data_IF_443494498790
#
_entry.id   IF_443494498790
#
_cell.length_a   1.000
_cell.length_b   1.000
_cell.length_c   1.000
_cell.angle_alpha   90.00
_cell.angle_beta   90.00
_cell.angle_gamma   90.00
#
_symmetry.space_group_name_H-M   'P 1'
#
loop_
_entity.id
_entity.type
_entity.pdbx_description
1 polymer ?
#
# COMPACT_ATOMS: atom_id res chain seq x y z
N UNK A 1 -28.34 -56.20 -6.12
CA UNK A 1 -28.39 -56.18 -3.78
C UNK A 1 -26.92 -56.03 -3.42
N UNK A 2 -26.33 -55.10 -2.68
CA UNK A 2 -27.80 -54.32 -1.65
C UNK A 2 -27.13 -52.75 -1.65
N UNK A 3 -27.74 -51.91 -2.27
CA UNK A 3 -28.72 -51.06 -1.25
C UNK A 3 -27.84 -50.25 0.07
N UNK A 4 -27.60 -49.29 -0.39
CA UNK A 4 -26.88 -48.63 0.66
C UNK A 4 -27.67 -47.07 0.61
N UNK A 5 -28.25 -46.44 2.04
CA UNK A 5 -29.21 -45.84 1.82
C UNK A 5 -28.23 -44.05 1.89
N UNK A 6 -28.73 -43.18 1.32
CA UNK A 6 -28.55 -42.04 1.30
C UNK A 6 -29.24 -41.43 2.19
N UNK A 7 -29.31 -40.76 3.43
CA UNK A 7 -29.98 -39.74 4.33
C UNK A 7 -29.63 -38.56 4.07
N UNK A 8 -30.15 -37.69 3.30
CA UNK A 8 -30.13 -36.24 3.18
C UNK A 8 -31.07 -35.77 4.40
N UNK A 9 -30.13 -34.59 4.94
CA UNK A 9 -31.53 -33.85 5.97
C UNK A 9 -31.81 -32.54 4.64
N UNK A 10 -32.77 -32.39 4.49
CA UNK A 10 -33.61 -30.91 3.49
C UNK A 10 -33.47 -30.13 5.07
N UNK A 11 -32.95 -28.82 4.95
CA UNK A 11 -33.06 -27.89 5.50
C UNK A 11 -33.78 -26.81 4.51
N UNK A 12 -35.21 -26.42 5.20
CA UNK A 12 -36.41 -25.62 4.53
C UNK A 12 -36.11 -24.30 4.60
N UNK A 13 -35.11 -23.27 3.66
CA UNK A 13 -35.50 -22.18 3.90
C UNK A 13 -35.46 -21.44 2.92
N UNK A 14 -36.20 -20.00 3.07
CA UNK A 14 -37.14 -19.33 1.58
C UNK A 14 -36.01 -18.60 0.77
N UNK A 15 -35.16 -19.34 -0.48
CA UNK A 15 -34.67 -19.17 -1.11
C UNK A 15 -33.56 -19.83 -1.97
N UNK A 16 -33.81 -20.99 -2.98
CA UNK A 16 -33.11 -21.97 -3.39
C UNK A 16 -32.19 -22.67 -2.79
N UNK A 17 -31.92 -23.73 -3.50
CA UNK A 17 -30.82 -24.86 -2.89
C UNK A 17 -29.41 -24.19 -2.88
N UNK A 18 -28.72 -24.15 -2.29
CA UNK A 18 -27.47 -24.17 -1.96
C UNK A 18 -26.28 -25.99 -1.59
N UNK A 19 -26.01 -25.94 -2.18
CA UNK A 19 -25.41 -27.29 -2.30
C UNK A 19 -23.99 -27.30 -1.20
N UNK A 20 -23.86 -27.59 -0.10
CA UNK A 20 -22.39 -27.45 1.12
C UNK A 20 -22.36 -28.31 1.13
N UNK A 21 -20.96 -29.22 0.74
CA UNK A 21 -20.26 -30.64 0.95
C UNK A 21 -19.39 -30.10 1.74
N UNK A 22 -20.04 -30.53 2.78
CA UNK A 22 -18.89 -30.86 4.48
C UNK A 22 -18.17 -32.15 4.16
N UNK A 23 -16.91 -32.44 3.83
CA UNK A 23 -15.88 -33.41 3.72
C UNK A 23 -15.98 -33.50 5.29
N UNK A 24 -16.16 -34.44 5.91
CA UNK A 24 -15.94 -35.37 7.19
C UNK A 24 -14.73 -36.25 6.36
N UNK A 25 -13.20 -35.79 7.20
CA UNK A 25 -12.50 -36.96 6.78
C UNK A 25 -12.53 -38.03 8.07
N UNK A 26 -13.15 -39.52 7.65
CA UNK A 26 -12.19 -40.29 8.80
C UNK A 26 -11.21 -41.02 8.85
N UNK A 27 -10.22 -41.08 9.54
CA UNK A 27 -9.05 -41.40 9.76
C UNK A 27 -8.92 -43.10 9.35
N UNK A 28 -8.20 -43.42 9.39
CA UNK A 28 -7.29 -44.80 9.52
C UNK A 28 -6.01 -45.07 9.92
N UNK A 29 -5.74 -45.87 10.64
CA UNK A 29 -4.81 -46.15 11.56
C UNK A 29 -3.91 -46.63 10.49
N UNK A 30 -2.29 -46.25 10.74
CA UNK A 30 -0.96 -47.43 10.41
C UNK A 30 -0.21 -46.98 9.59
N UNK A 31 0.36 -46.18 9.83
CA UNK A 31 1.93 -45.81 8.86
C UNK A 31 3.29 -44.85 9.78
N UNK A 32 3.86 -45.60 10.13
CA UNK A 32 4.83 -45.26 10.16
C UNK A 32 5.79 -44.43 9.55
N UNK A 33 5.79 -42.80 9.48
CA UNK A 33 6.80 -41.78 8.43
C UNK A 33 7.77 -41.19 9.59
N UNK A 34 8.96 -42.69 9.34
CA UNK A 34 10.49 -41.10 9.55
C UNK A 34 10.01 -39.65 9.75
N UNK A 35 10.51 -38.98 10.49
CA UNK A 35 10.20 -37.80 10.43
C UNK A 35 11.41 -37.07 9.45
N UNK A 36 11.06 -36.42 8.20
CA UNK A 36 11.92 -35.52 7.73
C UNK A 36 11.14 -34.29 8.53
N UNK A 37 11.78 -33.20 8.39
CA UNK A 37 12.04 -31.83 9.55
C UNK A 37 10.76 -31.07 8.51
N UNK A 38 9.59 -30.56 9.23
CA UNK A 38 8.79 -29.58 9.15
C UNK A 38 9.65 -28.29 8.41
N UNK A 39 8.68 -28.54 6.98
CA UNK A 39 10.01 -27.13 6.67
C UNK A 39 8.32 -26.08 6.79
N UNK A 40 8.66 -25.49 7.96
CA UNK A 40 7.75 -23.89 7.39
C UNK A 40 7.35 -23.45 5.56
N UNK A 41 6.44 -23.65 5.71
CA UNK A 41 5.75 -22.89 4.37
C UNK A 41 6.53 -21.44 4.65
N UNK A 42 7.04 -21.31 3.42
CA UNK A 42 7.94 -19.86 3.27
C UNK A 42 7.10 -19.40 2.69
N UNK A 43 6.65 -18.01 2.95
CA UNK A 43 5.43 -17.04 2.47
C UNK A 43 6.47 -17.35 1.04
N UNK A 44 5.55 -16.80 0.06
CA UNK A 44 6.25 -16.58 -1.57
C UNK A 44 6.35 -15.27 -1.64
N UNK A 45 7.48 -14.44 -0.71
CA UNK A 45 7.63 -13.31 -0.99
C UNK A 45 8.39 -12.55 -2.31
N UNK A 46 7.41 -12.14 -2.91
CA UNK A 46 8.40 -11.32 -4.59
C UNK A 46 9.56 -10.81 -4.90
N UNK A 47 10.37 -11.33 -3.15
CA UNK A 47 11.83 -10.78 -2.76
C UNK A 47 12.38 -12.05 -3.82
N UNK A 48 12.22 -13.68 -3.95
CA UNK A 48 12.91 -14.63 -4.03
C UNK A 48 12.71 -14.95 -6.21
N UNK A 49 11.64 -14.49 -6.32
CA UNK A 49 11.16 -14.35 -7.75
C UNK A 49 12.25 -13.56 -8.53
N UNK A 50 12.13 -14.05 -9.68
CA UNK A 50 13.00 -13.13 -10.72
C UNK A 50 12.20 -12.41 -11.85
N UNK A 51 12.00 -10.89 -11.48
CA UNK A 51 11.33 -9.99 -11.93
C UNK A 51 12.04 -9.11 -13.25
N UNK A 52 11.63 -8.79 -13.86
CA UNK A 52 11.71 -7.98 -15.08
C UNK A 52 11.90 -6.61 -14.53
N UNK A 53 13.05 -6.05 -14.74
CA UNK A 53 13.79 -4.61 -14.12
C UNK A 53 14.13 -3.77 -15.13
N UNK A 54 14.48 -2.28 -15.06
CA UNK A 54 15.61 -1.07 -15.57
C UNK A 54 16.91 -1.00 -13.91
N UNK A 55 17.77 -1.10 -14.33
CA UNK A 55 18.42 -0.72 -13.03
C UNK A 55 20.13 0.60 -14.15
N UNK A 56 19.84 1.27 -13.07
CA UNK A 56 21.50 1.98 -13.37
C UNK A 56 21.39 2.86 -14.76
N UNK A 57 22.84 2.59 -15.20
CA UNK A 57 22.92 3.17 -16.81
C UNK A 57 22.68 2.08 -18.03
N UNK A 58 22.17 0.69 -17.41
CA UNK A 58 22.00 -0.31 -18.37
C UNK A 58 21.10 -0.08 -19.45
N UNK A 59 20.90 -0.02 -20.50
CA UNK A 59 20.26 0.46 -21.84
C UNK A 59 18.82 -0.29 -21.73
N UNK A 60 19.45 -1.70 -21.78
CA UNK A 60 18.06 -3.10 -21.65
C UNK A 60 17.57 -3.06 -20.09
N UNK A 61 15.96 -3.83 -20.52
CA UNK A 61 15.90 -4.71 -19.28
C UNK A 61 16.57 -5.70 -18.96
N UNK A 62 16.20 -6.27 -17.52
CA UNK A 62 16.94 -7.25 -17.38
C UNK A 62 15.93 -8.70 -16.45
N UNK A 63 16.23 -9.41 -16.27
CA UNK A 63 16.02 -10.46 -14.84
C UNK A 63 16.69 -10.15 -13.79
N UNK A 64 16.21 -9.99 -12.62
CA UNK A 64 16.54 -9.61 -11.15
C UNK A 64 15.44 -10.21 -9.84
N UNK A 65 16.34 -10.15 -9.09
CA UNK A 65 15.47 -9.81 -7.76
C UNK A 65 15.45 -8.74 -7.13
N UNK A 66 14.16 -8.59 -6.30
CA UNK A 66 13.59 -7.34 -5.61
C UNK A 66 14.81 -6.93 -4.53
N UNK A 67 15.79 -8.09 -3.54
CA UNK A 67 16.50 -7.47 -2.83
C UNK A 67 17.43 -6.75 -3.58
N UNK A 68 18.02 -7.19 -4.54
CA UNK A 68 19.26 -6.99 -5.95
C UNK A 68 18.61 -5.65 -6.14
N UNK A 69 17.54 -5.36 -6.63
CA UNK A 69 16.95 -3.90 -7.57
C UNK A 69 17.18 -2.90 -6.23
N UNK A 70 16.75 -3.38 -4.70
CA UNK A 70 17.01 -2.12 -3.60
C UNK A 70 18.13 -1.72 -4.04
N UNK A 71 18.90 -2.08 -4.16
CA UNK A 71 20.70 -2.11 -3.91
C UNK A 71 21.46 -1.13 -5.11
N UNK A 72 20.61 -1.89 -6.44
CA UNK A 72 21.18 -0.90 -7.57
C UNK A 72 20.69 0.52 -7.38
N UNK A 73 21.33 1.14 -8.60
CA UNK A 73 21.30 2.29 -8.56
C UNK A 73 19.94 2.70 -9.73
N UNK A 74 19.18 3.44 -9.22
CA UNK A 74 17.96 4.35 -10.14
C UNK A 74 18.56 4.40 -11.49
N UNK A 75 17.42 3.87 -12.75
CA UNK A 75 17.36 4.08 -14.03
C UNK A 75 17.11 5.61 -14.29
N UNK A 76 18.09 6.15 -15.26
CA UNK A 76 18.07 7.45 -15.53
C UNK A 76 16.64 7.41 -16.65
N UNK A 77 16.31 8.46 -16.55
CA UNK A 77 15.04 8.95 -17.58
C UNK A 77 15.18 10.24 -17.97
N UNK A 78 14.97 11.23 -19.08
CA UNK A 78 14.95 12.10 -19.59
C UNK A 78 13.46 12.76 -19.88
N UNK A 79 12.71 12.37 -20.09
CA UNK A 79 11.70 12.66 -20.69
C UNK A 79 10.22 11.93 -19.77
N UNK A 80 9.12 12.21 -19.91
CA UNK A 80 7.73 11.40 -19.51
C UNK A 80 7.62 10.64 -20.28
N UNK A 81 7.81 10.40 -21.50
CA UNK A 81 7.42 9.74 -22.56
C UNK A 81 8.42 7.70 -22.80
N UNK A 82 9.55 8.68 -21.93
CA UNK A 82 10.92 7.99 -21.62
C UNK A 82 10.67 6.80 -20.80
N UNK A 83 10.02 7.58 -19.66
CA UNK A 83 9.29 6.75 -18.43
C UNK A 83 8.55 5.81 -18.91
N UNK A 84 7.25 6.64 -19.33
CA UNK A 84 5.82 5.66 -19.72
C UNK A 84 6.07 4.29 -20.68
N UNK A 85 7.31 4.77 -21.51
CA UNK A 85 7.66 3.79 -22.38
C UNK A 85 8.32 2.29 -21.56
N UNK A 86 9.21 2.99 -21.13
CA UNK A 86 10.24 1.68 -19.99
C UNK A 86 9.05 0.89 -19.57
N UNK A 87 8.00 1.86 -17.95
CA UNK A 87 7.00 1.36 -17.49
C UNK A 87 5.78 0.20 -18.41
N UNK A 88 5.94 0.37 -19.81
CA UNK A 88 5.07 -0.12 -20.46
C UNK A 88 5.36 -1.30 -21.05
N UNK A 89 6.97 -1.73 -21.18
CA UNK A 89 7.77 -2.59 -21.11
C UNK A 89 7.85 -3.90 -19.77
N UNK A 90 7.72 -2.63 -18.78
CA UNK A 90 7.74 -3.68 -17.12
C UNK A 90 6.49 -4.28 -17.12
N UNK A 91 5.41 -3.51 -17.12
CA UNK A 91 4.14 -3.90 -17.23
C UNK A 91 3.75 -5.42 -17.98
N UNK A 92 4.50 -4.99 -19.98
CA UNK A 92 4.30 -6.29 -20.62
C UNK A 92 4.57 -7.53 -20.09
N UNK A 93 6.03 -7.39 -19.33
CA UNK A 93 7.32 -9.04 -19.01
C UNK A 93 6.72 -9.01 -17.72
N UNK A 94 6.06 -8.03 -16.70
CA UNK A 94 5.76 -8.61 -15.76
C UNK A 94 4.03 -8.81 -15.01
N UNK A 95 3.74 -9.29 -15.99
CA UNK A 95 2.43 -9.81 -16.38
C UNK A 95 1.30 -10.22 -15.00
N UNK A 96 2.22 -10.91 -14.38
CA UNK A 96 1.10 -11.69 -13.09
C UNK A 96 0.91 -10.11 -12.12
N UNK A 97 1.82 -8.79 -11.88
CA UNK A 97 1.23 -8.14 -11.19
C UNK A 97 0.63 -6.74 -11.80
N UNK A 98 0.29 -6.16 -11.14
CA UNK A 98 -0.55 -4.47 -11.30
C UNK A 98 0.62 -3.75 -10.39
N UNK A 99 0.75 -2.58 -11.63
CA UNK A 99 1.67 -1.68 -11.44
C UNK A 99 1.31 -0.62 -10.40
N UNK A 100 2.08 -0.30 -9.22
CA UNK A 100 2.11 1.05 -8.94
C UNK A 100 2.88 1.60 -8.68
N UNK A 101 2.61 3.17 -8.84
CA UNK A 101 3.72 4.10 -8.64
C UNK A 101 3.93 4.74 -7.22
N UNK A 102 5.00 5.04 -6.32
CA UNK A 102 5.30 6.53 -5.65
C UNK A 102 6.43 6.82 -6.44
N UNK A 103 6.06 8.63 -6.26
CA UNK A 103 7.17 9.81 -6.14
C UNK A 103 7.90 9.74 -5.13
N UNK A 104 8.83 10.39 -5.21
CA UNK A 104 9.43 10.92 -4.03
C UNK A 104 10.33 11.62 -4.40
N UNK A 105 11.17 12.82 -3.77
CA UNK A 105 12.40 13.60 -4.04
C UNK A 105 13.52 12.74 -3.84
N UNK A 106 13.18 12.04 -3.28
CA UNK A 106 14.95 10.99 -2.43
C UNK A 106 14.81 9.56 -2.62
N UNK A 107 15.68 9.10 -3.00
CA UNK A 107 15.44 7.65 -2.42
C UNK A 107 16.15 6.77 -1.15
N UNK A 108 15.12 6.93 -0.25
CA UNK A 108 15.52 6.76 1.10
C UNK A 108 16.78 5.47 1.21
N UNK A 109 17.55 4.98 1.69
CA UNK A 109 18.44 4.14 2.07
C UNK A 109 17.75 3.30 3.38
N UNK A 110 18.00 1.96 3.01
CA UNK A 110 18.08 1.77 5.32
C UNK A 110 19.51 1.29 5.28
N UNK A 111 20.08 1.04 6.28
CA UNK A 111 21.48 0.56 7.09
C UNK A 111 22.03 -0.14 6.19
N UNK A 112 21.56 -1.14 5.38
CA UNK A 112 22.37 -1.91 4.12
C UNK A 112 22.21 -1.39 2.89
N UNK A 113 22.07 0.27 2.62
CA UNK A 113 22.24 0.70 1.79
C UNK A 113 20.94 0.40 0.81
N UNK A 114 19.76 -0.10 1.00
CA UNK A 114 18.68 -0.78 -0.38
C UNK A 114 17.69 0.10 0.16
N UNK A 115 17.20 0.94 -1.13
CA UNK A 115 15.71 1.51 -0.62
C UNK A 115 15.18 0.72 0.01
N UNK A 116 14.41 1.69 0.29
CA UNK A 116 13.39 1.17 1.70
C UNK A 116 12.15 2.40 1.66
N UNK A 117 10.83 1.62 1.65
CA UNK A 117 10.03 2.43 1.27
C UNK A 117 8.53 2.01 2.39
N UNK A 118 9.16 2.53 3.59
CA UNK A 118 8.59 2.51 4.75
C UNK A 118 7.41 3.15 4.79
N UNK A 119 6.38 2.74 5.32
CA UNK A 119 5.07 3.30 6.18
C UNK A 119 5.66 4.85 7.20
N UNK A 120 5.07 5.51 7.26
CA UNK A 120 5.22 6.71 8.06
C UNK A 120 5.26 6.50 9.33
N UNK A 121 4.47 5.65 9.86
CA UNK A 121 4.92 5.25 11.54
C UNK A 121 5.66 4.09 11.57
N UNK A 122 6.71 3.94 10.75
CA UNK A 122 7.61 3.18 11.12
C UNK A 122 9.05 3.79 10.42
N UNK A 123 8.81 4.64 9.82
CA UNK A 123 10.57 5.50 10.02
C UNK A 123 10.45 6.37 10.70
N UNK A 124 12.22 6.07 11.18
CA UNK A 124 12.36 7.13 12.01
C UNK A 124 13.03 8.48 11.13
N UNK A 125 12.58 9.39 12.33
CA UNK A 125 13.21 10.94 11.76
C UNK A 125 14.37 11.54 11.56
N UNK A 126 15.16 10.18 11.73
CA UNK A 126 16.64 10.15 11.97
C UNK A 126 17.34 9.60 10.73
N UNK A 127 18.04 10.12 9.56
CA UNK A 127 18.88 8.88 8.96
C UNK A 127 19.26 7.88 9.31
N UNK A 128 19.18 6.51 8.93
CA UNK A 128 19.38 5.68 8.98
C UNK A 128 19.34 4.69 10.53
N UNK A 129 18.71 5.78 11.18
CA UNK A 129 18.15 5.07 12.16
C UNK A 129 16.41 4.13 12.58
N UNK A 130 16.02 3.07 13.17
CA UNK A 130 14.95 3.13 13.37
C UNK A 130 14.18 3.78 14.68
N UNK A 131 12.98 4.11 14.39
CA UNK A 131 12.03 4.29 15.86
C UNK A 131 12.46 3.23 16.85
N UNK A 132 12.23 3.90 18.06
CA UNK A 132 12.12 2.85 19.17
C UNK A 132 10.97 2.96 19.65
N UNK A 133 10.63 1.62 20.45
CA UNK A 133 9.63 0.75 20.27
C UNK A 133 8.08 2.16 21.68
N UNK A 134 9.20 2.89 21.97
CA UNK A 134 7.99 4.20 22.65
C UNK A 134 7.98 5.27 21.34
N UNK A 135 8.02 5.54 20.40
CA UNK A 135 8.27 6.61 19.48
C UNK A 135 7.46 5.74 19.19
N UNK A 136 6.89 4.18 18.67
CA UNK A 136 5.95 3.52 17.81
C UNK A 136 4.84 3.60 18.49
N UNK A 137 4.90 3.78 20.13
CA UNK A 137 4.05 3.52 21.02
C UNK A 137 3.19 4.47 20.65
N UNK A 138 3.52 5.82 20.71
CA UNK A 138 3.25 7.26 21.14
C UNK A 138 2.46 7.39 19.17
N UNK A 139 2.90 6.81 18.53
CA UNK A 139 2.11 6.99 16.94
C UNK A 139 1.10 6.52 17.05
N UNK A 140 0.79 5.02 17.71
CA UNK A 140 -0.11 3.98 17.64
C UNK A 140 -1.09 5.14 18.60
N UNK A 141 -1.06 5.48 19.65
CA UNK A 141 -1.80 5.77 20.47
C UNK A 141 -2.26 7.19 19.75
N UNK A 142 -1.81 8.37 19.43
CA UNK A 142 -1.96 9.12 18.42
C UNK A 142 -3.15 8.89 17.00
N UNK A 143 -2.59 7.69 16.80
CA UNK A 143 -3.41 7.11 15.16
C UNK A 143 -4.79 6.50 15.75
N UNK A 144 -4.75 6.11 17.07
CA UNK A 144 -6.13 5.71 17.97
C UNK A 144 -6.87 6.86 18.03
N UNK A 145 -6.50 7.90 18.88
CA UNK A 145 -7.13 9.52 19.05
C UNK A 145 -7.54 9.89 17.55
N UNK A 146 -7.01 9.34 16.87
CA UNK A 146 -6.89 10.41 15.24
C UNK A 146 -8.45 9.37 14.66
N UNK A 147 -8.49 8.31 14.73
CA UNK A 147 -9.32 7.39 14.30
C UNK A 147 -10.80 7.51 14.86
N UNK A 148 -10.40 7.65 16.50
CA UNK A 148 -12.06 7.74 17.35
C UNK A 148 -12.62 9.39 16.73
N UNK A 149 -11.69 10.64 16.71
CA UNK A 149 -11.70 11.83 16.05
C UNK A 149 -12.56 11.76 14.72
N UNK A 150 -12.32 11.16 13.68
CA UNK A 150 -12.64 10.45 12.36
C UNK A 150 -14.18 9.81 12.80
N UNK A 151 -14.52 9.00 13.36
CA UNK A 151 -15.48 8.48 13.06
C UNK A 151 -16.72 9.50 13.94
N UNK A 152 -16.19 10.74 15.09
CA UNK A 152 -16.51 11.37 16.04
C UNK A 152 -17.01 12.21 14.34
N UNK A 153 -16.19 13.33 13.56
CA UNK A 153 -16.54 13.92 12.66
C UNK A 153 -17.44 13.42 11.74
N UNK A 154 -17.43 12.01 10.65
CA UNK A 154 -18.21 11.74 9.89
C UNK A 154 -19.87 11.24 10.43
N UNK A 155 -19.96 11.12 11.46
CA UNK A 155 -21.06 11.24 11.99
C UNK A 155 -22.00 12.70 12.44
N UNK A 156 -21.00 13.43 12.99
CA UNK A 156 -21.38 14.41 13.59
C UNK A 156 -22.00 15.31 11.75
N UNK A 157 -21.54 15.30 11.25
CA UNK A 157 -21.30 15.70 9.74
C UNK A 157 -22.47 14.76 9.22
N UNK A 158 -23.09 13.93 9.47
CA UNK A 158 -23.80 12.98 8.32
C UNK A 158 -22.80 12.30 7.03
N UNK A 159 -21.66 12.61 6.75
CA UNK A 159 -20.91 11.93 5.86
C UNK A 159 -21.16 10.97 5.06
N UNK A 160 -21.52 10.56 3.71
CA UNK A 160 -21.79 9.51 3.20
C UNK A 160 -20.77 8.33 3.48
N UNK A 161 -21.47 6.59 3.89
CA UNK A 161 -20.00 5.83 3.89
C UNK A 161 -19.97 6.35 5.20
N UNK A 162 -20.14 6.62 6.34
CA UNK A 162 -19.80 7.01 8.21
C UNK A 162 -20.04 5.53 8.37
N UNK A 163 -21.15 4.44 8.22
CA UNK A 163 -21.14 3.39 8.75
C UNK A 163 -19.78 2.02 7.71
N UNK A 164 -19.50 2.60 7.02
CA UNK A 164 -17.95 1.40 6.97
C UNK A 164 -16.75 1.95 7.45
N UNK A 165 -17.02 3.47 7.45
CA UNK A 165 -15.49 4.19 8.39
C UNK A 165 -15.83 3.25 9.57
N UNK A 166 -17.11 3.16 10.44
CA UNK A 166 -17.02 3.02 11.89
C UNK A 166 -16.32 1.16 11.84
N UNK A 167 -16.77 0.46 11.02
CA UNK A 167 -16.91 -0.53 11.15
C UNK A 167 -15.02 -1.32 10.38
N UNK A 168 -14.81 -0.48 9.73
CA UNK A 168 -13.50 -0.64 8.65
C UNK A 168 -12.53 0.41 9.33
N UNK A 169 -11.43 -0.50 10.13
CA UNK A 169 -10.07 -0.12 10.40
C UNK A 169 -9.62 0.74 9.72
N UNK A 170 -8.98 -0.50 8.41
CA UNK A 170 -8.04 0.79 7.31
C UNK A 170 -8.19 1.06 6.20
N UNK A 171 -10.10 1.59 6.43
CA UNK A 171 -10.36 2.68 5.74
C UNK A 171 -10.07 3.98 6.64
N UNK A 172 -10.02 4.08 7.69
CA UNK A 172 -9.57 5.64 8.94
C UNK A 172 -8.28 5.61 8.41
N UNK A 173 -7.37 4.60 8.02
CA UNK A 173 -6.11 5.04 8.49
C UNK A 173 -6.12 5.21 7.14
N UNK A 174 -6.45 4.95 6.35
CA UNK A 174 -6.46 5.01 4.51
C UNK A 174 -6.47 6.34 4.28
N UNK A 175 -7.67 7.27 5.27
CA UNK A 175 -8.16 8.36 5.16
C UNK A 175 -7.40 9.41 6.09
N UNK A 176 -7.34 9.05 6.74
CA UNK A 176 -5.87 10.12 7.99
C UNK A 176 -4.74 9.99 7.08
N UNK A 177 -3.76 9.10 6.63
CA UNK A 177 -2.59 8.54 5.68
C UNK A 177 -3.40 9.60 4.60
N UNK A 178 -4.58 9.95 3.93
CA UNK A 178 -4.10 10.54 2.54
C UNK A 178 -4.10 11.89 2.81
N UNK A 179 -4.75 12.46 3.78
CA UNK A 179 -4.97 13.73 4.19
C UNK A 179 -4.14 14.11 5.42
N UNK A 180 -3.21 13.06 5.45
CA UNK A 180 -2.17 13.63 6.37
C UNK A 180 -2.35 14.11 7.41
N UNK A 181 -3.52 13.63 8.24
CA UNK A 181 -3.75 13.99 9.72
C UNK A 181 -2.35 13.30 10.78
N UNK A 182 -2.16 12.13 10.83
CA UNK A 182 -0.88 11.19 11.85
C UNK A 182 -0.09 10.41 10.85
N UNK A 183 1.13 9.81 11.22
CA UNK A 183 1.54 8.53 10.84
C UNK A 183 0.91 7.67 10.77
N UNK A 184 0.44 6.97 9.61
CA UNK A 184 -0.07 5.26 9.88
C UNK A 184 0.86 4.15 9.41
N UNK A 185 0.30 3.26 9.23
CA UNK A 185 1.23 1.83 8.79
C UNK A 185 1.11 1.46 7.34
N UNK A 186 0.40 2.57 7.00
CA UNK A 186 0.37 2.39 4.86
C UNK A 186 1.29 3.18 4.38
N UNK A 187 1.20 2.71 3.02
CA UNK A 187 1.69 3.68 1.67
C UNK A 187 1.31 4.15 0.83
N UNK A 188 1.23 5.27 0.47
CA UNK A 188 0.30 5.86 -0.34
C UNK A 188 1.73 5.76 -1.36
N UNK A 189 0.11 5.08 -2.81
CA UNK A 189 0.66 4.78 -4.42
C UNK A 189 -0.30 5.61 -4.63
N UNK A 190 -0.23 5.17 -6.45
CA UNK A 190 -1.05 5.87 -7.57
C UNK A 190 -1.07 4.86 -8.20
N UNK A 191 -1.81 4.55 -9.34
CA UNK A 191 -2.09 4.10 -11.03
C UNK A 191 -1.60 4.71 -11.53
N UNK A 192 -1.49 6.27 -11.60
CA UNK A 192 -0.86 7.68 -12.49
C UNK A 192 0.25 7.68 -12.47
N UNK A 193 0.60 7.10 -13.72
CA UNK A 193 2.16 7.41 -13.43
C UNK A 193 2.86 9.01 -13.44
N UNK A 194 1.71 9.89 -14.52
CA UNK A 194 1.93 11.14 -14.51
C UNK A 194 2.29 11.61 -12.95
N UNK A 195 0.57 11.48 -12.31
CA UNK A 195 0.88 12.09 -10.47
C UNK A 195 1.80 11.33 -9.81
N UNK A 196 2.57 10.43 -9.69
CA UNK A 196 3.73 10.08 -9.05
C UNK A 196 4.84 11.07 -9.65
N UNK A 197 4.92 10.97 -10.89
CA UNK A 197 6.29 11.88 -11.30
C UNK A 197 6.09 13.26 -10.91
N UNK A 198 4.85 13.91 -10.67
CA UNK A 198 4.37 15.17 -10.24
C UNK A 198 4.81 15.19 -9.18
N UNK A 199 4.45 14.53 -8.18
CA UNK A 199 4.59 14.70 -6.64
C UNK A 199 6.26 14.32 -6.36
N UNK A 200 7.20 13.42 -7.17
CA UNK A 200 8.18 13.59 -6.88
C UNK A 200 8.93 14.47 -7.37
N UNK A 201 8.45 15.59 -8.01
CA UNK A 201 8.53 16.90 -8.40
C UNK A 201 8.45 18.09 -7.70
N UNK A 202 7.90 17.97 -6.38
CA UNK A 202 6.93 18.95 -5.92
C UNK A 202 8.59 19.73 -5.21
N UNK A 203 9.69 19.24 -5.11
CA UNK A 203 11.08 19.83 -4.43
C UNK A 203 11.51 20.34 -5.29
N UNK A 204 12.43 22.02 -5.41
CA UNK A 204 13.31 22.47 -6.06
C UNK A 204 14.43 21.35 -5.61
N UNK A 205 14.49 19.93 -6.39
CA UNK A 205 15.99 19.25 -5.98
C UNK A 205 16.11 19.09 -7.40
N UNK A 206 17.38 18.68 -7.70
CA UNK A 206 18.23 18.05 -9.35
C UNK A 206 17.61 17.17 -9.48
N UNK A 207 16.82 15.95 -8.52
CA UNK A 207 16.84 14.85 -8.59
C UNK A 207 15.47 14.63 -8.14
N UNK A 208 15.07 14.00 -8.65
CA UNK A 208 13.22 13.22 -8.37
C UNK A 208 13.10 11.92 -8.57
N UNK A 209 12.31 11.06 -8.10
CA UNK A 209 12.38 9.62 -8.18
C UNK A 209 11.11 9.35 -8.61
N UNK A 210 10.79 7.75 -9.28
CA UNK A 210 9.62 7.18 -9.02
C UNK A 210 9.70 5.82 -8.96
N UNK A 211 9.47 5.30 -8.07
CA UNK A 211 9.60 3.50 -7.76
C UNK A 211 8.51 3.24 -8.09
N UNK A 212 8.17 1.71 -8.79
CA UNK A 212 7.66 0.39 -9.57
C UNK A 212 7.12 0.01 -8.82
N UNK A 213 6.22 -0.35 -7.80
CA UNK A 213 5.79 -1.89 -7.03
C UNK A 213 4.86 -2.86 -7.81
N UNK A 214 5.27 -3.67 -7.53
CA UNK A 214 4.21 -4.82 -7.99
C UNK A 214 3.33 -5.74 -7.10
N UNK A 215 2.34 -5.02 -7.13
CA UNK A 215 1.29 -5.85 -6.12
C UNK A 215 0.24 -7.09 -7.39
N UNK A 216 -0.87 -7.81 -6.09
CA UNK A 216 -1.83 -8.61 -6.67
C UNK A 216 -2.90 -8.04 -7.35
N UNK A 217 -3.34 -8.62 -8.19
CA UNK A 217 -4.80 -8.41 -8.86
C UNK A 217 -5.77 -7.41 -7.60
N UNK A 218 -6.08 -6.50 -8.33
CA UNK A 218 -6.91 -5.52 -7.47
C UNK A 218 -8.20 -5.80 -7.24
N UNK A 219 -9.24 -6.24 -6.58
CA UNK A 219 -10.86 -6.99 -6.60
C UNK A 219 -11.52 -5.42 -5.31
N UNK A 220 -12.40 -4.79 -6.09
CA UNK A 220 -13.66 -4.23 -5.44
C UNK A 220 -12.19 -3.03 -4.71
N UNK A 221 -13.64 -2.29 -3.62
CA UNK A 221 -12.25 -1.11 -2.98
C UNK A 221 -11.33 -1.35 -2.43
N UNK A 222 -11.61 -2.33 -1.11
CA UNK A 222 -10.27 -3.23 -0.28
C UNK A 222 -10.16 -4.55 -0.85
N UNK A 223 -8.99 -4.48 -1.47
CA UNK A 223 -8.58 -6.04 -1.47
C UNK A 223 -7.76 -6.71 -0.15
N UNK A 224 -7.66 -7.89 -0.12
CA UNK A 224 -6.69 -8.84 0.66
C UNK A 224 -6.53 -9.79 -0.30
N UNK A 225 -4.94 -9.94 0.79
CA UNK A 225 -4.32 -11.25 -0.25
C UNK A 225 -3.52 -11.49 0.99
N UNK A 226 -3.39 -13.08 1.52
CA UNK A 226 -3.12 -13.86 2.13
C UNK A 226 -1.60 -14.05 1.92
N UNK A 227 -1.65 -14.26 0.89
CA UNK A 227 -0.50 -15.28 -0.45
C UNK A 227 0.32 -14.15 0.02
N UNK A 228 -0.08 -13.19 -0.60
CA UNK A 228 0.98 -11.49 -1.07
C UNK A 228 1.42 -10.73 0.40
N UNK A 229 0.54 -11.27 1.63
CA UNK A 229 0.71 -10.42 2.65
C UNK A 229 0.45 -9.19 2.68
N UNK A 230 -0.55 -8.41 2.01
CA UNK A 230 -0.92 -7.12 1.70
C UNK A 230 -2.41 -6.89 1.19
N UNK A 231 -2.93 -5.68 2.15
CA UNK A 231 -4.42 -5.19 1.73
C UNK A 231 -3.79 -4.10 0.98
N UNK A 232 -4.87 -3.96 0.08
CA UNK A 232 -4.61 -2.51 -0.54
C UNK A 232 -6.63 -2.16 -1.23
N UNK A 233 -5.91 -0.85 -0.44
CA UNK A 233 -7.72 0.62 -0.21
C UNK A 233 -7.51 0.96 -1.61
N UNK A 234 -8.24 1.35 -2.49
CA UNK A 234 -8.60 2.34 -3.90
C UNK A 234 -9.38 3.42 -2.80
N UNK A 235 -8.57 3.98 -2.81
CA UNK A 235 -9.66 5.61 -2.39
C UNK A 235 -10.73 6.24 -3.16
N UNK A 236 -10.44 6.09 -4.35
CA UNK A 236 -11.63 6.39 -5.08
C UNK A 236 -12.42 5.77 -4.24
N UNK A 237 -12.72 4.65 -4.11
CA UNK A 237 -14.06 3.70 -3.92
C UNK A 237 -14.20 3.77 -2.71
N UNK A 238 -13.62 4.79 -1.84
CA UNK A 238 -13.77 3.90 -0.04
C UNK A 238 -14.25 5.56 0.28
N UNK A 239 -13.53 6.81 -0.15
CA UNK A 239 -13.61 8.17 0.38
C UNK A 239 -15.46 8.63 -0.72
N UNK A 240 -15.70 9.43 0.68
CA UNK A 240 -17.24 10.10 -0.38
C UNK A 240 -16.72 10.99 -1.18
N UNK A 241 -17.84 11.13 -2.57
CA UNK A 241 -17.58 11.98 -3.47
C UNK A 241 -17.16 13.70 -2.82
N UNK A 242 -17.21 14.18 -1.41
CA UNK A 242 -16.55 14.92 -1.02
C UNK A 242 -15.31 15.19 -0.91
N UNK A 243 -14.93 14.22 -1.17
CA UNK A 243 -12.99 13.61 -1.16
C UNK A 243 -12.50 13.57 -2.26
N UNK A 244 -11.98 15.38 -2.59
CA UNK A 244 -12.52 15.44 -4.09
C UNK A 244 -10.47 14.86 -4.19
N UNK A 245 -9.43 14.99 -3.43
CA UNK A 245 -7.95 14.45 -3.61
C UNK A 245 -8.19 13.26 -4.24
N UNK A 246 -8.37 12.31 -3.67
CA UNK A 246 -8.64 10.59 -3.89
C UNK A 246 -8.56 10.69 -5.21
N UNK A 247 -9.95 11.31 -6.01
CA UNK A 247 -10.17 10.44 -7.33
C UNK A 247 -9.40 11.15 -7.80
N UNK A 248 -9.04 12.73 -8.28
CA UNK A 248 -7.88 13.21 -8.84
C UNK A 248 -6.48 12.62 -8.91
N UNK A 249 -6.08 12.04 -7.91
CA UNK A 249 -4.47 11.49 -7.58
C UNK A 249 -4.65 10.22 -8.14
N UNK A 250 -5.52 9.20 -8.59
CA UNK A 250 -6.40 8.02 -8.51
C UNK A 250 -5.15 7.01 -7.54
N UNK A 251 -5.55 7.75 -6.34
CA UNK A 251 -4.90 7.27 -4.82
C UNK A 251 -5.27 5.84 -4.13
N UNK A 252 -3.92 5.18 -3.97
CA UNK A 252 -4.30 3.75 -3.63
C UNK A 252 -3.23 3.74 -1.94
N UNK A 253 -3.97 2.77 -0.88
CA UNK A 253 -2.69 2.60 0.11
C UNK A 253 -3.05 0.98 0.46
N UNK A 254 -1.26 0.80 0.71
CA UNK A 254 -0.96 -0.71 0.58
C UNK A 254 -0.76 -0.38 2.36
N UNK A 255 -1.31 -1.70 2.82
CA UNK A 255 -1.25 -2.36 4.08
C UNK A 255 -0.46 -3.83 4.32
N UNK A 256 0.02 -4.02 5.04
CA UNK A 256 0.44 -5.68 5.69
C UNK A 256 -0.95 -6.40 5.65
N UNK A 257 -0.58 -7.26 5.76
CA UNK A 257 -1.95 -8.10 5.72
C UNK A 257 -1.24 -9.83 6.62
N UNK A 258 -2.19 -9.86 7.71
CA UNK A 258 -3.12 -9.43 8.60
C UNK A 258 -2.60 -8.22 9.06
N UNK A 259 -3.70 -6.76 9.11
CA UNK A 259 -3.42 -5.26 9.70
C UNK A 259 -2.55 -5.76 10.97
N UNK A 260 -0.70 -4.76 10.95
CA UNK A 260 -0.51 -4.41 12.17
C UNK A 260 -0.92 -3.74 13.11
N UNK A 261 -1.68 -3.82 13.95
CA UNK A 261 -2.52 -3.29 14.95
C UNK A 261 -2.56 -2.84 16.07
N UNK A 262 -1.04 -2.68 16.79
CA UNK A 262 -1.00 -2.30 17.81
C UNK A 262 0.99 -2.28 17.93
N UNK A 263 1.55 -1.72 19.19
CA UNK A 263 3.11 -2.00 18.72
C UNK A 263 3.62 -3.42 19.33
N UNK A 264 2.93 -3.95 20.28
CA UNK A 264 3.07 -4.99 20.82
C UNK A 264 2.71 -6.56 19.49
N UNK A 265 2.25 -6.32 18.46
CA UNK A 265 2.55 -7.12 17.59
C UNK A 265 3.45 -6.87 16.56
N UNK A 266 4.33 -5.63 16.56
CA UNK A 266 5.55 -5.11 16.12
C UNK A 266 6.36 -5.42 16.76
N UNK A 267 6.53 -6.29 17.87
CA UNK A 267 8.10 -7.29 18.32
C UNK A 267 7.93 -8.40 17.98
N UNK A 268 6.97 -9.03 16.73
CA UNK A 268 6.53 -10.23 15.74
C UNK A 268 6.80 -10.15 14.24
N UNK A 269 7.55 -9.31 14.43
CA UNK A 269 7.77 -8.67 12.92
C UNK A 269 9.11 -8.36 12.67
N UNK A 270 9.93 -8.34 11.99
CA UNK A 270 11.07 -8.00 11.82
C UNK A 270 11.02 -6.58 11.03
N UNK A 271 11.91 -5.28 11.05
CA UNK A 271 11.49 -4.20 10.47
C UNK A 271 11.43 -4.14 9.19
N UNK A 272 12.62 -4.96 8.60
CA UNK A 272 12.70 -5.44 7.43
C UNK A 272 11.40 -6.25 6.62
N UNK A 273 10.81 -7.07 7.31
CA UNK A 273 9.70 -7.26 6.77
C UNK A 273 8.59 -6.78 6.40
N UNK A 274 8.49 -5.39 7.01
CA UNK A 274 7.53 -4.11 7.02
C UNK A 274 8.06 -3.41 5.95
N UNK A 275 9.01 -3.49 5.32
CA UNK A 275 9.41 -2.64 4.02
C UNK A 275 8.59 -2.88 2.97
N UNK A 276 8.11 -2.04 2.08
CA UNK A 276 6.98 -1.98 0.99
C UNK A 276 7.93 -2.49 -0.68
N UNK A 277 9.71 -2.08 -0.14
CA UNK A 277 10.47 -2.07 -0.83
C UNK A 277 10.26 -3.50 -1.16
N UNK A 278 9.99 -4.64 -0.78
CA UNK A 278 10.26 -6.15 -0.85
C UNK A 278 9.19 -6.42 -2.48
N UNK A 279 8.24 -5.30 -2.49
CA UNK A 279 7.78 -4.82 -3.82
C UNK A 279 8.28 -4.39 -4.77
N UNK A 280 9.48 -3.47 -4.75
CA UNK A 280 9.99 -2.89 -5.83
C UNK A 280 10.47 -3.44 -6.98
N UNK A 281 9.57 -3.13 -8.31
CA UNK A 281 10.37 -3.83 -9.48
C UNK A 281 11.13 -3.18 -10.09
N UNK A 282 11.42 -1.49 -10.38
CA UNK A 282 11.99 -0.55 -10.60
C UNK A 282 12.16 0.98 -9.57
N UNK A 283 13.21 1.27 -10.07
CA UNK A 283 13.06 3.13 -9.49
C UNK A 283 13.71 3.86 -10.81
N UNK A 284 13.02 4.24 -11.03
CA UNK A 284 13.39 5.63 -11.80
C UNK A 284 14.07 6.72 -11.60
N UNK A 285 15.10 7.50 -11.96
CA UNK A 285 15.63 9.04 -11.31
C UNK A 285 15.48 10.27 -12.70
N UNK A 286 15.26 11.44 -12.40
CA UNK A 286 15.22 12.33 -13.48
C UNK A 286 15.56 13.68 -12.74
N UNK A 287 15.81 14.14 -13.35
CA UNK A 287 15.51 15.69 -13.34
C UNK A 287 14.41 16.28 -13.35
N UNK A 288 13.74 17.24 -12.63
CA UNK A 288 12.68 17.26 -12.95
C UNK A 288 12.67 18.72 -13.90
N UNK A 289 13.22 19.73 -14.04
CA UNK A 289 13.53 20.90 -14.65
C UNK A 289 13.39 20.35 -16.29
N UNK A 290 14.43 19.48 -16.85
CA UNK A 290 14.68 19.18 -17.60
C UNK A 290 13.44 17.79 -18.27
N UNK A 291 13.32 16.87 -17.17
CA UNK A 291 12.28 15.91 -17.64
C UNK A 291 11.14 16.59 -18.01
N UNK A 292 10.40 17.77 -17.32
CA UNK A 292 8.94 18.22 -17.99
C UNK A 292 9.37 19.09 -19.30
N UNK A 293 10.70 20.15 -19.03
CA UNK A 293 10.66 20.87 -20.39
C UNK A 293 11.05 19.54 -22.03
N UNK A 294 11.03 18.44 -21.28
CA UNK A 294 10.89 17.52 -22.59
C UNK A 294 9.63 16.94 -22.64
N UNK A 295 8.79 17.06 -21.79
CA UNK A 295 7.59 16.73 -22.32
C UNK A 295 6.34 17.42 -22.05
N UNK A 296 6.35 18.50 -22.69
CA UNK A 296 5.51 19.90 -23.27
C UNK A 296 3.61 18.97 -23.23
N UNK A 297 3.77 18.41 -24.11
CA UNK A 297 2.18 17.38 -24.23
C UNK A 297 2.04 16.29 -22.75
N UNK A 298 2.64 16.39 -22.13
CA UNK A 298 2.07 15.83 -21.01
C UNK A 298 3.00 16.63 -19.64
N UNK A 299 2.77 17.80 -19.46
CA UNK A 299 2.17 18.94 -18.38
C UNK A 299 2.40 18.11 -17.22
N UNK A 300 3.39 18.72 -16.44
CA UNK A 300 3.19 18.59 -15.07
C UNK A 300 2.07 18.64 -13.66
N UNK A 301 1.46 18.01 -13.26
CA UNK A 301 -0.31 18.06 -12.64
C UNK A 301 0.47 18.99 -11.30
N UNK A 302 -0.31 20.14 -11.44
CA UNK A 302 0.07 21.13 -10.44
C UNK A 302 -0.19 21.17 -9.08
N UNK A 303 0.43 21.69 -8.53
CA UNK A 303 0.43 21.01 -7.27
C UNK A 303 -1.32 21.86 -6.39
N UNK A 304 -1.86 22.45 -6.95
CA UNK A 304 -3.52 23.24 -6.40
C UNK A 304 -4.57 21.81 -6.85
N UNK A 305 -4.10 21.20 -7.97
CA UNK A 305 -4.61 20.39 -8.93
C UNK A 305 -4.18 19.15 -7.52
N UNK A 306 -3.19 18.94 -7.64
CA UNK A 306 -2.84 17.50 -6.28
C UNK A 306 -3.53 17.79 -5.28
N UNK A 307 -3.63 19.01 -5.06
CA UNK A 307 -3.71 19.31 -3.03
C UNK A 307 -5.17 20.22 -3.19
N UNK A 308 -6.31 20.01 -3.43
CA UNK A 308 -7.20 20.85 -3.61
C UNK A 308 -7.54 21.72 -2.40
N UNK A 309 -8.10 22.96 -2.88
CA UNK A 309 -8.35 23.93 -1.22
C UNK A 309 -9.34 23.41 -1.05
N UNK A 310 -9.68 23.71 0.27
CA UNK A 310 -10.77 23.32 1.15
C UNK A 310 -12.09 23.41 0.06
N UNK A 311 -12.35 24.84 -0.46
CA UNK A 311 -13.60 25.07 -1.38
C UNK A 311 -14.05 24.49 -2.23
N UNK A 312 -12.76 23.53 -2.91
CA UNK A 312 -13.13 22.76 -3.66
C UNK A 312 -13.07 20.70 -3.08
N UNK A 313 -12.24 20.48 -1.98
CA UNK A 313 -12.68 19.42 -1.17
C UNK A 313 -12.93 19.97 0.46
N UNK A 314 -14.05 19.39 0.23
CA UNK A 314 -14.93 19.59 1.69
C UNK A 314 -14.54 18.84 2.61
N UNK A 315 -13.48 17.33 2.81
CA UNK A 315 -13.15 16.64 3.25
C UNK A 315 -11.41 17.42 3.67
N UNK A 316 -11.14 18.40 3.39
CA UNK A 316 -9.91 19.06 4.42
C UNK A 316 -10.69 20.07 5.75
N UNK A 317 -12.14 20.75 5.31
CA UNK A 317 -12.09 21.09 6.51
C UNK A 317 -12.70 19.87 7.68
N UNK A 318 -13.15 18.68 7.29
CA UNK A 318 -13.28 17.19 8.19
C UNK A 318 -11.88 17.01 8.81
N UNK A 319 -10.39 16.72 7.94
CA UNK A 319 -9.27 16.68 8.27
C UNK A 319 -8.54 17.71 9.13
N UNK A 320 -9.15 18.79 9.15
CA UNK A 320 -8.53 19.90 10.10
C UNK A 320 -9.24 20.03 11.45
N UNK A 321 -10.51 19.56 11.44
CA UNK A 321 -11.10 19.16 12.41
C UNK A 321 -10.33 18.18 13.27
N UNK A 322 -10.11 16.93 12.96
CA UNK A 322 -9.45 15.72 13.43
C UNK A 322 -7.90 16.01 13.64
N UNK A 323 -7.18 17.07 12.94
CA UNK A 323 -5.88 17.56 13.71
C UNK A 323 -6.08 18.41 14.45
N UNK A 324 -6.75 19.37 14.78
CA UNK A 324 -6.95 20.34 15.65
C UNK A 324 -7.30 19.17 17.29
N UNK A 325 -8.52 18.66 16.76
CA UNK A 325 -8.69 17.53 18.55
C UNK A 325 -7.50 16.75 18.56
N UNK A 326 -6.84 15.93 17.93
CA UNK A 326 -5.70 15.04 18.66
C UNK A 326 -4.55 16.38 19.04
N UNK A 327 -4.57 17.61 18.41
CA UNK A 327 -3.38 18.61 18.81
C UNK A 327 -3.52 18.83 20.53
N UNK A 328 -4.65 18.96 20.84
CA UNK A 328 -5.04 18.90 22.38
C UNK A 328 -4.96 17.82 23.14
N UNK A 329 -4.16 18.03 23.92
CA UNK A 329 -3.78 17.19 25.17
C UNK A 329 -4.92 16.64 25.69
N UNK A 330 -5.81 15.69 26.28
CA UNK A 330 -6.68 15.19 27.01
C UNK A 330 -6.81 15.83 28.20
N UNK A 331 -7.54 16.38 29.02
CA UNK A 331 -7.51 16.67 30.20
C UNK A 331 -7.28 15.91 31.35
N UNK A 332 -6.12 15.48 32.03
CA UNK A 332 -5.61 14.75 32.74
C UNK A 332 -6.67 14.31 33.93
#
# INVERSE_FOLDING_TARGET
MQSDTFTGYLYRGRRGPVLVCLALYSHPSGARIVGRGRRHATVDIIGSQKIWTFSGSADGIKASSCGTIRKEPPCFVASYMELANKVAELQFRNRDFVMMYRGQARDHANRAGATSLKPSLLRSRVPNKLPTEREIGLRFERLIAAEQALVAEYTARQILGRDRVKRQRILRWAILQHYEICETPLLDVTQSLRIAASFASQHDGSDAYVFVLGIPQISGAITASAEAGIQIVRLASVCPPDAVRPHIQEGYLLGEYPEFASADQGLHYEHAEMDFGRKLIAKFRFNPAEFWRGSAAFPRVDGEALYPLAAQDPMCELANAVKARIATPAPG
#
